data_IF_390810771540
#
_entry.id   IF_390810771540
#
_cell.length_a   1.000
_cell.length_b   1.000
_cell.length_c   1.000
_cell.angle_alpha   90.00
_cell.angle_beta   90.00
_cell.angle_gamma   90.00
#
_symmetry.space_group_name_H-M   'P 1'
#
loop_
_entity.id
_entity.type
_entity.pdbx_description
1 polymer ?
#
# COMPACT_ATOMS: atom_id res chain seq x y z
N UNK A 1 8.37 29.10 -0.82
CA UNK A 1 6.84 28.87 -0.47
C UNK A 1 7.01 27.56 -0.33
N UNK A 2 7.18 26.55 1.24
CA UNK A 2 7.18 25.42 1.05
C UNK A 2 5.90 24.76 0.44
N UNK A 3 6.96 23.23 -0.57
CA UNK A 3 5.75 22.92 -1.31
C UNK A 3 4.85 21.58 -0.60
N UNK A 4 3.92 22.10 -0.58
CA UNK A 4 2.70 21.35 0.25
C UNK A 4 2.14 20.19 -0.82
N UNK A 5 2.18 20.10 -1.74
CA UNK A 5 1.78 18.94 -2.31
C UNK A 5 3.03 18.32 -3.42
N UNK A 6 3.12 16.95 -2.93
CA UNK A 6 4.36 16.13 -3.28
C UNK A 6 4.05 15.03 -3.89
N UNK A 7 3.77 15.26 -5.38
CA UNK A 7 3.66 13.65 -5.82
C UNK A 7 4.99 12.99 -5.50
N UNK A 8 4.18 11.83 -5.60
CA UNK A 8 5.33 9.96 -5.82
C UNK A 8 4.46 9.31 -6.90
N UNK A 9 6.36 8.58 -7.24
CA UNK A 9 5.75 7.38 -8.26
C UNK A 9 7.11 6.48 -7.53
N UNK A 10 6.36 4.98 -7.25
CA UNK A 10 7.46 3.79 -7.63
C UNK A 10 6.44 2.82 -8.49
N UNK A 11 7.87 1.77 -8.52
CA UNK A 11 7.67 1.50 -9.70
C UNK A 11 8.20 -0.17 -9.40
N UNK A 12 7.83 -1.32 -9.66
CA UNK A 12 8.66 -2.38 -9.78
C UNK A 12 8.16 -2.98 -10.92
N UNK A 13 9.36 -4.42 -10.82
CA UNK A 13 9.01 -5.43 -11.90
C UNK A 13 10.18 -6.64 -10.57
N UNK A 14 9.20 -7.51 -10.95
CA UNK A 14 10.02 -9.30 -10.07
C UNK A 14 9.92 -10.29 -10.98
N UNK A 15 10.88 -10.82 -11.46
CA UNK A 15 11.21 -11.73 -11.88
C UNK A 15 11.47 -13.16 -11.35
N UNK A 16 10.72 -14.38 -11.08
CA UNK A 16 10.65 -15.82 -10.36
C UNK A 16 10.20 -15.23 -9.40
N UNK A 17 10.27 -15.48 -8.32
CA UNK A 17 9.71 -15.71 -6.94
C UNK A 17 10.33 -14.61 -5.97
N UNK A 18 10.88 -13.80 -5.90
CA UNK A 18 11.37 -12.24 -4.88
C UNK A 18 11.10 -12.90 -3.66
N UNK A 19 12.32 -13.04 -3.02
CA UNK A 19 11.89 -13.35 -1.59
C UNK A 19 12.54 -12.10 -0.46
N UNK A 20 12.13 -11.80 0.55
CA UNK A 20 12.39 -11.04 1.62
C UNK A 20 13.05 -11.29 2.21
N UNK A 21 14.60 -11.16 2.85
CA UNK A 21 15.37 -11.79 3.61
C UNK A 21 14.77 -12.08 5.18
N UNK A 22 13.99 -10.86 5.65
CA UNK A 22 13.37 -11.05 6.94
C UNK A 22 12.14 -10.94 6.34
N UNK A 23 10.93 -11.58 6.78
CA UNK A 23 9.30 -10.88 6.44
C UNK A 23 8.97 -10.78 7.75
N UNK A 24 9.22 -9.21 7.69
CA UNK A 24 8.49 -8.89 9.24
C UNK A 24 7.75 -8.48 9.22
N UNK A 25 6.24 -9.29 9.55
CA UNK A 25 4.75 -9.60 9.98
C UNK A 25 4.67 -9.86 8.55
N UNK A 26 4.47 -10.73 7.77
CA UNK A 26 4.06 -11.14 6.37
C UNK A 26 3.63 -9.71 5.45
N UNK A 27 4.68 -8.99 5.84
CA UNK A 27 4.76 -7.74 5.10
C UNK A 27 5.21 -7.61 3.38
N UNK A 28 5.48 -8.78 3.01
CA UNK A 28 5.92 -9.13 1.86
C UNK A 28 7.25 -8.22 1.20
N UNK A 29 7.85 -8.04 0.39
CA UNK A 29 9.01 -7.53 -0.51
C UNK A 29 8.68 -6.24 -1.28
N UNK A 30 7.03 -5.91 -1.55
CA UNK A 30 6.71 -4.52 -1.79
C UNK A 30 5.78 -3.79 -0.87
N UNK A 31 5.94 -3.45 0.63
CA UNK A 31 5.44 -2.76 1.29
C UNK A 31 5.46 -1.81 1.41
N UNK A 32 7.14 -1.21 0.85
CA UNK A 32 7.43 0.24 0.70
C UNK A 32 6.91 1.10 -0.60
N UNK A 33 6.11 -0.32 -1.80
CA UNK A 33 5.86 0.43 -2.81
C UNK A 33 5.23 1.75 -2.69
N UNK A 34 3.85 1.79 -1.92
CA UNK A 34 2.58 2.42 -1.61
C UNK A 34 1.91 2.05 -0.80
N UNK A 35 1.04 2.73 0.14
CA UNK A 35 0.15 2.67 1.15
C UNK A 35 -0.87 1.44 0.54
N UNK A 36 -1.69 0.87 -0.44
CA UNK A 36 -2.11 -0.14 -1.32
C UNK A 36 -1.43 -1.35 -0.62
N UNK A 37 0.27 -1.15 -0.77
CA UNK A 37 0.94 -2.69 0.01
C UNK A 37 1.40 -2.93 1.58
N UNK A 38 1.16 -1.51 2.09
CA UNK A 38 0.93 -1.95 3.53
C UNK A 38 0.12 -2.79 4.12
N UNK A 39 0.76 -3.67 5.08
CA UNK A 39 0.04 -4.35 5.87
C UNK A 39 0.34 -4.14 6.98
N UNK A 40 -0.84 -4.05 8.23
CA UNK A 40 -0.24 -4.54 9.26
C UNK A 40 -0.98 -5.94 9.99
N UNK A 41 -0.56 -6.57 10.18
CA UNK A 41 -0.07 -8.23 10.86
C UNK A 41 -1.30 -8.39 11.86
N UNK A 42 -1.87 -7.21 12.80
CA UNK A 42 -2.63 -7.61 13.25
C UNK A 42 -4.10 -7.09 12.86
N UNK A 43 -4.72 -6.37 11.94
CA UNK A 43 -6.03 -6.04 11.91
C UNK A 43 -6.07 -6.85 10.59
N UNK A 44 -4.89 -7.49 9.66
CA UNK A 44 -5.44 -8.19 8.39
C UNK A 44 -6.41 -7.36 7.06
N UNK A 45 -6.05 -5.94 7.68
CA UNK A 45 -5.86 -4.89 6.30
C UNK A 45 -5.98 -5.04 4.55
N UNK A 46 -6.82 -5.02 4.06
CA UNK A 46 -6.80 -5.35 2.66
C UNK A 46 -5.46 -4.71 2.01
N UNK A 47 -4.92 -5.41 1.11
CA UNK A 47 -3.41 -5.41 0.85
C UNK A 47 -3.45 -5.80 -0.81
N UNK A 48 -2.97 -5.08 -1.63
CA UNK A 48 -3.01 -5.69 -2.59
C UNK A 48 -1.29 -6.75 -2.33
N UNK A 49 -1.36 -7.94 -3.68
CA UNK A 49 -0.32 -8.85 -3.67
C UNK A 49 1.06 -7.85 -3.93
N UNK A 50 1.54 -8.68 -2.45
CA UNK A 50 3.24 -7.83 -2.36
C UNK A 50 4.14 -8.86 -2.56
N UNK A 51 4.32 -9.89 -3.07
CA UNK A 51 5.43 -11.05 -2.89
C UNK A 51 6.23 -10.28 -4.39
N UNK A 52 5.75 -9.83 -5.37
CA UNK A 52 6.31 -9.62 -6.61
C UNK A 52 6.84 -10.86 -7.34
N UNK A 53 5.85 -12.00 -7.29
CA UNK A 53 6.02 -13.04 -8.29
C UNK A 53 5.68 -12.89 -9.49
N UNK A 54 6.84 -13.36 -10.65
CA UNK A 54 6.37 -12.95 -12.13
C UNK A 54 5.43 -12.17 -12.23
N UNK A 55 6.08 -10.60 -11.57
CA UNK A 55 4.48 -9.06 -11.50
C UNK A 55 5.32 -7.79 -12.21
N UNK A 56 4.57 -7.19 -12.53
CA UNK A 56 5.15 -5.78 -12.30
C UNK A 56 4.41 -4.88 -12.12
N UNK A 57 4.60 -3.94 -11.62
CA UNK A 57 3.36 -2.71 -10.93
C UNK A 57 4.00 -1.58 -10.25
N UNK A 58 3.32 -0.76 -9.45
CA UNK A 58 3.52 0.14 -8.74
C UNK A 58 2.85 1.38 -8.09
N UNK A 59 2.99 2.06 -7.71
CA UNK A 59 1.81 3.10 -7.29
C UNK A 59 2.37 4.68 -7.58
N UNK A 60 1.00 5.16 -7.98
CA UNK A 60 1.29 6.79 -7.81
C UNK A 60 0.36 7.60 -6.74
N UNK A 61 1.30 8.42 -6.02
CA UNK A 61 0.06 9.02 -5.54
C UNK A 61 0.29 10.57 -5.13
N UNK A 62 -0.30 11.25 -4.62
CA UNK A 62 -0.33 12.42 -3.98
C UNK A 62 -0.53 12.66 -3.06
N UNK A 63 0.36 13.32 -2.09
CA UNK A 63 0.34 13.60 -0.95
C UNK A 63 0.52 15.40 -0.47
N UNK A 64 -0.63 15.65 0.08
CA UNK A 64 -0.82 17.17 0.72
C UNK A 64 -0.52 16.92 1.86
N UNK A 65 0.14 18.36 2.43
CA UNK A 65 0.80 19.15 3.54
C UNK A 65 0.03 19.81 3.83
N UNK A 66 -0.87 19.79 4.86
CA UNK A 66 -1.77 21.07 5.24
C UNK A 66 -1.00 21.75 6.33
N UNK A 67 -0.23 22.78 6.08
CA UNK A 67 0.42 23.66 7.15
C UNK A 67 1.93 23.20 7.90
N UNK A 68 2.28 21.86 6.82
CA UNK A 68 3.53 20.86 7.76
C UNK A 68 3.27 20.28 9.01
N UNK A 69 2.20 20.51 9.35
CA UNK A 69 1.21 19.36 10.59
C UNK A 69 0.47 18.72 10.59
N UNK A 70 -0.54 18.52 8.89
CA UNK A 70 -1.44 17.52 8.83
C UNK A 70 -0.54 16.89 7.04
N UNK A 71 -1.23 15.82 7.27
CA UNK A 71 -0.69 14.70 5.36
C UNK A 71 -2.34 14.12 5.38
N UNK A 72 -2.46 14.57 3.88
CA UNK A 72 -3.07 13.72 3.64
C UNK A 72 -2.86 12.94 2.18
N UNK A 73 -2.83 11.24 1.53
CA UNK A 73 -2.51 11.13 0.90
C UNK A 73 -3.41 10.15 -0.24
N UNK A 74 -3.36 10.24 -0.96
CA UNK A 74 -4.72 10.07 -2.61
C UNK A 74 -3.02 9.23 -2.59
N UNK A 75 -3.84 7.62 -3.14
CA UNK A 75 -2.96 6.64 -4.00
C UNK A 75 -3.64 5.85 -4.96
N UNK A 76 -3.00 5.58 -6.21
CA UNK A 76 -3.66 4.51 -7.28
C UNK A 76 -2.56 3.43 -7.29
N UNK A 77 -2.70 2.61 -7.36
CA UNK A 77 -1.68 1.19 -7.55
C UNK A 77 -1.97 -0.17 -8.14
N UNK A 78 -1.15 -0.87 -8.81
CA UNK A 78 -1.46 -1.60 -9.80
C UNK A 78 -0.32 -2.78 -9.36
N UNK A 79 -1.05 -4.04 -9.93
CA UNK A 79 0.08 -5.34 -9.81
C UNK A 79 -0.55 -6.09 -10.86
N UNK A 80 0.21 -6.47 -11.92
CA UNK A 80 -0.03 -6.93 -13.12
C UNK A 80 1.61 -8.04 -13.11
N UNK A 81 0.65 -9.48 -13.62
CA UNK A 81 1.39 -11.07 -13.35
C UNK A 81 1.97 -10.67 -14.95
N UNK A 82 3.19 -11.92 -15.28
CA UNK A 82 3.15 -12.01 -16.40
C UNK A 82 3.74 -13.38 -16.21
N UNK A 83 3.92 -14.16 -17.63
CA UNK A 83 4.46 -15.37 -17.80
C UNK A 83 3.56 -16.37 -16.92
N UNK A 84 3.59 -17.46 -16.64
CA UNK A 84 3.67 -18.50 -16.20
C UNK A 84 3.04 -18.07 -14.42
N UNK A 85 2.03 -18.51 -14.11
CA UNK A 85 1.53 -18.22 -12.36
C UNK A 85 2.12 -19.19 -11.86
N UNK A 86 3.00 -18.93 -10.43
CA UNK A 86 3.16 -20.07 -9.59
C UNK A 86 2.31 -20.25 -9.00
N UNK A 87 2.00 -21.34 -8.76
CA UNK A 87 0.46 -22.04 -8.05
C UNK A 87 0.69 -21.79 -6.66
N UNK A 88 -0.44 -20.97 -5.97
CA UNK A 88 0.04 -20.88 -4.60
C UNK A 88 0.59 -19.18 -4.00
N UNK A 89 0.89 -19.14 -5.20
CA UNK A 89 2.43 -17.68 -5.21
C UNK A 89 1.63 -16.33 -5.82
N UNK A 90 1.95 -15.33 -4.89
CA UNK A 90 1.94 -14.08 -6.03
C UNK A 90 0.73 -13.84 -6.55
N UNK A 91 0.13 -12.90 -7.26
CA UNK A 91 -0.90 -12.38 -8.36
C UNK A 91 -1.35 -13.08 -9.53
N UNK A 92 -2.47 -14.26 -9.20
CA UNK A 92 -2.51 -14.82 -10.88
C UNK A 92 -3.60 -13.71 -11.48
N UNK A 93 -3.62 -12.95 -11.48
CA UNK A 93 -5.16 -12.06 -11.64
C UNK A 93 -4.16 -10.18 -11.79
N UNK A 94 -4.50 -9.35 -12.80
CA UNK A 94 -4.22 -8.04 -12.42
C UNK A 94 -5.14 -7.78 -11.08
N UNK A 95 -4.56 -6.67 -10.32
CA UNK A 95 -5.36 -6.11 -9.43
C UNK A 95 -4.88 -4.50 -9.16
N UNK A 96 -6.15 -3.87 -9.04
CA UNK A 96 -5.86 -2.48 -8.85
C UNK A 96 -6.45 -2.34 -7.38
N UNK A 97 -5.73 -0.95 -6.56
CA UNK A 97 -5.83 -0.45 -5.65
C UNK A 97 -6.05 1.09 -5.78
N UNK A 98 -6.99 1.37 -4.82
CA UNK A 98 -7.16 2.92 -4.64
C UNK A 98 -7.07 3.41 -3.09
N UNK A 99 -6.29 3.96 -2.49
CA UNK A 99 -6.09 4.47 -0.98
C UNK A 99 -6.09 5.64 -1.03
N UNK A 100 -6.44 6.36 0.50
CA UNK A 100 -6.67 7.10 0.76
C UNK A 100 -6.20 6.88 2.21
N UNK A 101 -5.10 7.69 2.97
CA UNK A 101 -4.79 7.94 4.17
C UNK A 101 -4.76 9.64 4.74
N UNK A 102 -5.16 9.82 5.81
CA UNK A 102 -5.36 10.90 6.81
C UNK A 102 -4.41 10.68 8.13
N UNK A 103 -3.36 11.84 8.14
CA UNK A 103 -2.35 11.95 9.27
C UNK A 103 -1.85 12.86 10.04
N UNK A 104 -2.51 12.92 11.36
CA UNK A 104 -2.38 14.39 12.22
C UNK A 104 -1.90 13.90 13.53
N UNK A 105 -1.03 14.87 13.56
CA UNK A 105 -0.45 14.65 15.18
C UNK A 105 -1.07 15.25 16.07
N UNK A 106 -1.90 14.76 17.23
CA UNK A 106 -2.74 15.46 18.61
C UNK A 106 -1.76 15.88 19.07
N UNK A 107 -0.35 15.81 19.30
CA UNK A 107 0.11 16.59 19.78
C UNK A 107 1.85 16.08 19.65
N UNK A 108 3.10 16.40 20.49
CA UNK A 108 4.09 15.63 20.21
C UNK A 108 4.16 13.93 20.05
N UNK A 109 3.79 13.80 21.08
CA UNK A 109 3.83 12.41 22.00
C UNK A 109 3.01 11.69 20.74
N UNK A 110 1.47 12.03 20.29
CA UNK A 110 0.40 11.45 20.05
C UNK A 110 0.31 11.90 18.24
N UNK A 111 -0.04 10.41 17.98
CA UNK A 111 -0.11 10.25 16.21
C UNK A 111 -1.69 9.88 15.85
N UNK A 112 -2.62 10.54 15.56
CA UNK A 112 -3.50 9.77 14.51
C UNK A 112 -3.63 9.35 13.19
N UNK A 113 -3.56 8.25 13.02
CA UNK A 113 -3.37 8.18 11.28
C UNK A 113 -5.58 7.13 11.24
N UNK A 114 -5.70 7.27 9.92
CA UNK A 114 -6.76 6.88 9.41
C UNK A 114 -6.44 6.22 7.89
N UNK A 115 -6.70 5.34 7.43
CA UNK A 115 -6.86 4.12 6.20
C UNK A 115 -7.91 4.44 5.35
N UNK A 116 -8.17 4.65 4.33
CA UNK A 116 -9.02 3.34 3.50
C UNK A 116 -8.76 3.11 2.35
N UNK A 117 -9.20 1.98 1.81
CA UNK A 117 -8.71 1.07 0.72
C UNK A 117 -9.86 0.53 0.12
N UNK A 118 -10.14 0.63 -1.56
CA UNK A 118 -10.78 -0.32 -2.43
C UNK A 118 -9.88 -0.99 -3.35
N UNK A 119 -9.88 -2.22 -3.82
CA UNK A 119 -9.26 -2.76 -4.39
C UNK A 119 -9.73 -3.81 -5.04
N UNK A 120 -9.35 -4.33 -6.27
CA UNK A 120 -10.18 -4.29 -7.42
C UNK A 120 -9.12 -5.66 -8.35
N UNK A 121 -9.32 -6.71 -8.05
CA UNK A 121 -9.11 -8.03 -8.70
C UNK A 121 -9.63 -8.13 -9.82
N UNK A 122 -8.65 -8.66 -11.09
CA UNK A 122 -9.69 -9.05 -12.29
C UNK A 122 -10.40 -10.42 -12.24
N UNK A 123 -11.73 -10.58 -12.51
CA UNK A 123 -12.46 -11.51 -12.82
C UNK A 123 -12.91 -12.04 -11.38
N UNK A 124 -13.01 -10.98 -10.49
CA UNK A 124 -13.61 -10.94 -9.18
C UNK A 124 -15.16 -10.15 -9.27
N UNK A 125 -15.85 -11.20 -8.85
CA UNK A 125 -17.11 -10.69 -8.83
C UNK A 125 -17.29 -9.50 -7.51
N UNK A 126 -16.55 -9.18 -6.03
CA UNK A 126 -16.63 -8.43 -5.86
C UNK A 126 -15.44 -7.77 -5.31
N UNK A 127 -15.68 -6.36 -5.04
CA UNK A 127 -14.65 -5.51 -4.63
C UNK A 127 -14.12 -6.02 -3.36
N UNK A 128 -12.94 -5.12 -2.80
CA UNK A 128 -12.47 -6.17 -1.43
C UNK A 128 -12.59 -4.02 -1.21
N UNK A 129 -12.93 -3.59 0.20
CA UNK A 129 -13.02 -2.36 0.97
C UNK A 129 -12.27 -2.69 2.43
N UNK A 130 -11.94 -1.66 2.45
CA UNK A 130 -10.88 -1.71 4.29
C UNK A 130 -10.96 -0.25 4.68
N UNK A 131 -11.20 0.13 5.74
CA UNK A 131 -10.46 0.85 6.11
C UNK A 131 -10.45 0.61 8.37
N UNK A 132 -9.28 1.62 8.23
CA UNK A 132 -8.49 1.50 9.51
C UNK A 132 -8.27 2.34 10.18
N UNK A 133 -8.31 3.00 11.76
CA UNK A 133 -8.18 3.91 12.11
C UNK A 133 -6.47 3.67 13.56
N UNK A 134 -5.97 4.14 13.62
CA UNK A 134 -4.71 3.71 14.64
C UNK A 134 -4.57 5.16 15.32
N UNK A 135 -4.13 5.17 16.92
CA UNK A 135 -4.20 5.77 17.69
C UNK A 135 -2.38 6.01 18.47
N UNK A 136 -1.34 6.09 18.19
CA UNK A 136 0.16 5.94 18.70
C UNK A 136 0.65 6.99 18.87
N UNK A 137 1.41 6.38 19.90
CA UNK A 137 2.27 7.05 20.79
C UNK A 137 3.52 7.15 20.26
N UNK A 138 4.38 7.99 20.58
CA UNK A 138 5.76 8.21 19.95
C UNK A 138 6.42 8.63 21.28
N UNK A 139 7.62 7.72 21.75
CA UNK A 139 8.63 7.63 22.53
C UNK A 139 9.60 8.13 22.17
#
# INVERSE_FOLDING_TARGET
LPSTLIPYANFFVGFGNPQPLVDGNGAGILKNVGINFETDALTGYPKLNDTGSNAYGGAIGLQYLFNLDQQLVFEVATVQPFGDPIAGIGAARPQYGFGVRYQIPIDRAWLFRADATYQIVEGSDKPTFGVRAEIRRKF
#
